data_IF_568369926131
#
_entry.id   IF_568369926131
#
_cell.length_a   1.000
_cell.length_b   1.000
_cell.length_c   1.000
_cell.angle_alpha   90.00
_cell.angle_beta   90.00
_cell.angle_gamma   90.00
#
_symmetry.space_group_name_H-M   'P 1'
#
loop_
_entity.id
_entity.type
_entity.pdbx_description
1 polymer ?
#
# COMPACT_ATOMS: atom_id res chain seq x y z
N UNK A 1 -1.25 -4.81 -19.85
CA UNK A 1 -1.24 -3.64 -19.15
C UNK A 1 -2.28 -4.59 -17.68
N UNK A 2 -1.84 -4.85 -16.78
CA UNK A 2 -2.28 -5.24 -15.70
C UNK A 2 -3.89 -4.60 -15.76
N UNK A 3 -4.88 -5.50 -15.14
CA UNK A 3 -6.05 -4.60 -15.34
C UNK A 3 -6.62 -4.19 -13.50
N UNK A 4 -7.22 -2.99 -13.37
CA UNK A 4 -7.13 -2.96 -12.00
C UNK A 4 -8.23 -3.05 -11.32
N UNK A 5 -8.29 -4.27 -9.97
CA UNK A 5 -9.58 -4.46 -9.44
C UNK A 5 -10.54 -3.68 -8.86
N UNK A 6 -10.29 -2.45 -8.36
CA UNK A 6 -10.43 -1.15 -7.65
C UNK A 6 -9.91 0.29 -7.71
N UNK A 7 -10.78 0.66 -8.21
CA UNK A 7 -10.35 2.48 -7.59
C UNK A 7 -11.58 3.20 -6.59
N UNK A 8 -10.66 3.91 -5.98
CA UNK A 8 -10.95 4.80 -5.07
C UNK A 8 -10.72 6.08 -4.88
N UNK A 9 -11.51 7.11 -5.00
CA UNK A 9 -11.13 8.61 -4.75
C UNK A 9 -10.86 8.86 -3.33
N UNK A 10 -9.65 9.34 -3.29
CA UNK A 10 -9.38 9.85 -2.08
C UNK A 10 -8.87 11.22 -1.68
N UNK A 11 -8.17 11.92 -0.80
CA UNK A 11 -7.83 13.18 -0.69
C UNK A 11 -6.41 12.88 0.55
N UNK A 12 -5.83 14.14 0.70
CA UNK A 12 -4.57 13.81 1.74
C UNK A 12 -4.95 15.35 2.46
N UNK A 13 -4.92 15.94 2.94
CA UNK A 13 -4.28 17.47 3.74
C UNK A 13 -3.20 17.30 3.77
N UNK A 14 -3.04 18.47 3.27
CA UNK A 14 -1.29 19.18 3.46
C UNK A 14 -1.07 20.72 3.63
N UNK A 15 -0.75 20.97 4.43
CA UNK A 15 -0.95 22.45 4.94
C UNK A 15 -2.42 23.46 5.38
N UNK A 16 -2.23 24.23 4.69
CA UNK A 16 -3.44 25.03 4.27
C UNK A 16 -4.15 24.04 2.78
N UNK A 17 -3.92 23.42 2.55
CA UNK A 17 -4.82 22.79 1.18
C UNK A 17 -5.11 20.79 1.29
N UNK A 18 -5.81 20.80 0.43
CA UNK A 18 -5.75 19.21 -0.31
C UNK A 18 -5.01 18.63 -1.23
N UNK A 19 -4.70 17.71 -1.08
CA UNK A 19 -4.29 16.67 -2.14
C UNK A 19 -5.26 15.69 -3.05
N UNK A 20 -5.66 15.62 -4.05
CA UNK A 20 -6.79 15.02 -4.24
C UNK A 20 -6.23 13.45 -5.19
N UNK A 21 -6.65 12.50 -5.12
CA UNK A 21 -6.37 11.50 -5.92
C UNK A 21 -7.21 10.13 -5.92
N UNK A 22 -6.72 8.88 -6.98
CA UNK A 22 -7.22 7.99 -7.16
C UNK A 22 -6.40 7.29 -6.49
N UNK A 23 -6.66 6.03 -5.72
CA UNK A 23 -5.77 4.94 -5.47
C UNK A 23 -6.86 3.91 -6.43
N UNK A 24 -5.39 2.88 -6.91
CA UNK A 24 -5.94 1.90 -7.71
C UNK A 24 -5.27 0.35 -6.78
N UNK A 25 -5.93 -0.26 -6.67
CA UNK A 25 -5.87 -1.75 -6.26
C UNK A 25 -5.80 -2.88 -7.16
N UNK A 26 -4.37 -3.36 -7.49
CA UNK A 26 -3.89 -4.39 -8.61
C UNK A 26 -3.65 -5.70 -7.41
N UNK A 27 -3.21 -6.79 -8.47
CA UNK A 27 -3.15 -8.06 -7.75
C UNK A 27 -1.79 -8.16 -6.69
N UNK A 28 -0.86 -7.38 -6.66
CA UNK A 28 0.56 -7.31 -6.14
C UNK A 28 0.85 -5.89 -5.55
N UNK A 29 0.16 -4.69 -5.92
CA UNK A 29 0.31 -3.29 -5.90
C UNK A 29 -0.93 -2.77 -5.37
N UNK A 30 -0.54 -1.15 -4.82
CA UNK A 30 -1.54 -0.39 -4.41
C UNK A 30 -0.85 0.82 -5.19
N UNK A 31 -1.02 1.46 -6.34
CA UNK A 31 -1.04 2.66 -7.14
C UNK A 31 -1.93 4.15 -6.31
N UNK A 32 -1.09 4.82 -6.31
CA UNK A 32 -1.64 6.03 -6.01
C UNK A 32 -1.48 7.53 -6.60
N UNK A 33 -2.13 7.67 -7.56
CA UNK A 33 -2.25 8.68 -8.38
C UNK A 33 -2.58 10.03 -8.11
N UNK A 34 -2.22 10.95 -7.77
CA UNK A 34 -2.60 12.08 -6.91
C UNK A 34 -2.08 13.68 -7.82
N UNK A 35 -2.81 14.63 -7.56
CA UNK A 35 -2.44 16.00 -8.60
C UNK A 35 -1.87 17.26 -7.22
N UNK A 36 -0.19 17.16 -7.35
CA UNK A 36 -0.08 18.29 -6.38
C UNK A 36 -0.16 19.35 -6.70
N UNK A 37 -1.03 20.36 -6.21
CA UNK A 37 -1.61 21.78 -6.47
C UNK A 37 -0.88 22.72 -5.32
N UNK A 38 0.31 23.19 -6.30
CA UNK A 38 1.08 24.47 -5.17
C UNK A 38 0.50 25.78 -5.71
N UNK A 39 0.62 26.75 -4.82
CA UNK A 39 0.03 28.19 -5.42
C UNK A 39 0.34 28.64 -6.69
N UNK A 40 -0.92 27.99 -7.50
CA UNK A 40 -1.17 28.54 -9.11
C UNK A 40 -0.56 27.76 -10.34
N UNK A 41 0.41 26.92 -9.29
CA UNK A 41 1.22 25.95 -10.82
C UNK A 41 0.82 24.63 -10.73
N UNK A 42 -0.15 24.14 -11.69
CA UNK A 42 -0.46 22.88 -11.48
C UNK A 42 1.09 21.98 -11.99
N UNK A 43 1.49 21.28 -10.92
CA UNK A 43 3.22 20.67 -10.91
C UNK A 43 2.68 19.39 -11.73
N UNK A 44 1.70 18.57 -11.71
CA UNK A 44 1.35 18.10 -12.94
C UNK A 44 1.19 16.54 -11.81
N UNK A 45 0.53 15.68 -13.04
CA UNK A 45 0.19 14.24 -11.76
C UNK A 45 1.44 13.55 -11.84
N UNK A 46 1.17 12.77 -10.31
CA UNK A 46 2.24 11.95 -9.49
C UNK A 46 1.78 10.62 -9.24
N UNK A 47 1.98 9.84 -9.51
CA UNK A 47 2.29 8.38 -9.27
C UNK A 47 3.17 7.54 -8.09
N UNK A 48 2.23 7.03 -7.59
CA UNK A 48 2.97 6.37 -6.38
C UNK A 48 2.86 5.26 -6.48
N UNK A 49 3.61 4.07 -6.81
CA UNK A 49 3.76 2.61 -6.77
C UNK A 49 3.96 1.89 -5.21
N UNK A 50 2.94 1.66 -4.40
CA UNK A 50 3.12 0.31 -3.78
C UNK A 50 3.10 -1.13 -3.21
N UNK A 51 4.40 -1.79 -3.90
CA UNK A 51 3.83 -3.36 -3.64
C UNK A 51 3.49 -3.32 -2.46
N UNK A 52 2.65 -4.93 -2.26
CA UNK A 52 2.46 -5.51 -0.96
C UNK A 52 3.50 -5.64 -0.14
N UNK A 53 4.48 -5.93 -0.78
CA UNK A 53 5.82 -6.95 0.14
C UNK A 53 6.31 -5.49 1.19
N UNK A 54 5.99 -4.16 0.83
CA UNK A 54 6.37 -2.80 1.18
C UNK A 54 5.27 -1.91 1.95
N UNK A 55 4.06 -2.79 2.02
CA UNK A 55 3.29 -2.41 3.02
C UNK A 55 2.68 -3.61 3.99
N UNK A 56 2.90 -2.84 5.29
CA UNK A 56 3.19 -3.91 6.62
C UNK A 56 1.35 -3.90 7.07
N UNK A 57 0.60 -2.88 7.08
CA UNK A 57 -0.86 -2.76 7.53
C UNK A 57 -1.56 -1.86 6.41
N UNK A 58 -2.64 -1.77 6.70
CA UNK A 58 -3.64 -1.05 6.38
C UNK A 58 -4.82 -1.46 7.28
N UNK A 59 -5.57 -0.10 7.77
CA UNK A 59 -7.04 -0.07 8.40
C UNK A 59 -7.63 0.80 7.93
N UNK A 60 -8.89 0.40 7.88
CA UNK A 60 -10.35 1.37 7.83
C UNK A 60 -10.30 2.01 9.02
N UNK A 61 -10.32 3.42 9.00
CA UNK A 61 -10.71 4.56 10.29
C UNK A 61 -11.84 5.50 10.31
N UNK A 62 -13.07 5.08 11.41
CA UNK A 62 -14.07 6.34 11.03
C UNK A 62 -13.12 8.04 11.89
N UNK A 63 -12.79 8.48 11.20
CA UNK A 63 -12.14 9.85 11.85
C UNK A 63 -13.33 10.70 11.98
N UNK A 64 -14.24 10.86 13.55
CA UNK A 64 -15.74 11.52 13.45
C UNK A 64 -16.78 11.04 12.43
N UNK A 65 -17.86 11.94 12.69
CA UNK A 65 -19.12 11.40 11.91
C UNK A 65 -19.16 11.76 10.46
N UNK A 66 -17.88 12.10 9.75
CA UNK A 66 -18.16 12.84 8.48
C UNK A 66 -16.65 12.22 7.39
N UNK A 67 -15.58 11.98 8.29
CA UNK A 67 -14.95 11.48 7.52
C UNK A 67 -13.91 9.90 7.46
N UNK A 68 -13.90 9.46 6.75
CA UNK A 68 -13.92 8.09 6.96
C UNK A 68 -11.96 8.08 6.52
N UNK A 69 -10.94 7.15 7.03
CA UNK A 69 -9.76 6.82 6.22
C UNK A 69 -9.09 5.94 6.44
N UNK A 70 -8.71 5.50 5.46
CA UNK A 70 -7.58 4.16 5.52
C UNK A 70 -6.21 4.56 5.39
N UNK A 71 -6.07 3.96 6.95
CA UNK A 71 -4.48 4.58 7.49
C UNK A 71 -3.69 2.91 6.82
N UNK A 72 -2.54 3.71 6.20
CA UNK A 72 -1.08 2.44 5.94
C UNK A 72 -0.11 2.51 6.58
N UNK A 73 0.79 1.64 6.62
CA UNK A 73 1.76 1.55 7.61
C UNK A 73 2.40 1.11 6.59
N UNK A 74 3.61 1.66 6.37
CA UNK A 74 4.66 0.78 5.37
C UNK A 74 5.71 -0.16 6.08
N UNK A 75 6.55 -0.87 5.51
CA UNK A 75 8.12 -1.90 6.20
C UNK A 75 8.75 -1.06 5.81
N UNK A 76 9.17 -0.13 4.77
CA UNK A 76 9.94 0.75 4.51
C UNK A 76 9.59 2.12 4.22
N UNK A 77 10.82 3.01 5.00
CA UNK A 77 10.34 4.56 4.93
C UNK A 77 10.44 5.04 3.02
N UNK A 78 11.20 4.59 2.20
CA UNK A 78 11.37 5.18 1.18
C UNK A 78 9.63 5.59 -0.03
N UNK A 79 9.80 4.44 -0.33
CA UNK A 79 7.88 4.10 -1.30
C UNK A 79 7.03 5.22 -0.42
N UNK A 80 6.93 4.79 0.56
CA UNK A 80 6.03 5.87 1.83
C UNK A 80 6.28 7.21 1.73
N UNK A 81 7.58 7.46 1.73
CA UNK A 81 8.39 8.91 1.82
C UNK A 81 7.51 10.05 0.87
N UNK A 82 7.04 9.35 -0.86
CA UNK A 82 6.78 9.90 -1.54
C UNK A 82 5.45 10.64 -1.80
N UNK A 83 4.48 9.82 -0.65
CA UNK A 83 2.97 10.14 -0.35
C UNK A 83 3.10 11.65 0.39
N UNK A 84 2.26 12.48 -0.14
CA UNK A 84 1.86 13.62 1.13
C UNK A 84 1.47 13.31 2.24
N UNK A 85 1.75 14.23 3.08
CA UNK A 85 1.49 13.71 4.70
C UNK A 85 1.76 12.96 5.38
N UNK A 86 2.73 11.70 4.79
CA UNK A 86 3.58 10.80 4.98
C UNK A 86 4.37 11.11 6.33
N UNK A 87 4.46 10.56 7.64
CA UNK A 87 5.26 10.32 8.67
C UNK A 87 5.59 9.41 9.28
N UNK A 88 6.98 9.06 9.18
CA UNK A 88 7.17 7.73 9.57
C UNK A 88 6.85 6.45 9.11
N UNK A 89 6.90 6.42 7.69
CA UNK A 89 5.82 5.36 6.77
C UNK A 89 4.95 5.08 7.00
N UNK A 90 3.60 5.89 7.45
CA UNK A 90 2.77 5.98 7.40
C UNK A 90 1.84 7.29 7.19
N UNK A 91 0.53 6.80 6.36
CA UNK A 91 -0.07 7.73 5.60
C UNK A 91 -1.47 7.50 6.10
N UNK A 92 -2.15 8.50 5.59
CA UNK A 92 -3.66 8.34 5.91
C UNK A 92 -4.57 9.15 4.39
N UNK A 93 -5.05 8.59 3.35
CA UNK A 93 -5.99 8.58 2.24
C UNK A 93 -7.30 8.59 3.32
N UNK A 94 -8.25 10.24 3.04
CA UNK A 94 -9.25 10.18 3.40
C UNK A 94 -10.35 10.25 2.34
N UNK A 95 -11.21 9.53 2.83
CA UNK A 95 -12.53 9.50 1.62
C UNK A 95 -14.06 9.76 2.36
N UNK A 96 -14.58 10.60 1.25
CA UNK A 96 -15.73 11.19 1.66
C UNK A 96 -16.88 9.65 2.27
N UNK A 97 -17.69 10.34 2.80
CA UNK A 97 -18.77 8.93 3.33
C UNK A 97 -19.38 8.13 2.15
N UNK A 98 -19.71 8.78 1.30
CA UNK A 98 -20.42 7.78 0.21
C UNK A 98 -19.40 6.80 -0.16
N UNK A 99 -18.25 7.04 -0.25
CA UNK A 99 -17.04 6.23 -0.53
C UNK A 99 -16.42 4.73 0.79
N UNK A 100 -17.09 4.66 1.54
CA UNK A 100 -17.18 4.25 2.44
C UNK A 100 -16.81 2.44 2.37
N UNK A 101 -17.97 1.91 1.82
CA UNK A 101 -17.98 0.33 1.54
C UNK A 101 -17.25 0.20 0.37
N UNK A 102 -16.44 1.01 -0.74
CA UNK A 102 -14.92 1.04 -1.10
C UNK A 102 -14.02 1.01 -0.82
N UNK A 103 -13.97 1.84 0.43
CA UNK A 103 -13.11 2.05 1.18
C UNK A 103 -12.64 0.33 2.17
N UNK A 104 -13.74 -0.11 2.69
CA UNK A 104 -13.86 -1.09 3.46
C UNK A 104 -13.18 -2.15 1.99
N UNK A 105 -13.96 -2.15 1.22
CA UNK A 105 -13.41 -3.62 0.17
C UNK A 105 -11.90 -2.95 -0.31
N UNK A 106 -10.91 -1.69 -0.38
CA UNK A 106 -9.71 -1.85 -0.52
C UNK A 106 -8.99 -2.26 0.69
N UNK A 107 -9.44 -2.19 1.82
CA UNK A 107 -8.50 -2.45 3.28
C UNK A 107 -8.90 -3.92 3.30
N UNK A 108 -10.08 -4.49 2.86
CA UNK A 108 -10.29 -6.22 2.68
C UNK A 108 -8.93 -6.65 1.38
N UNK A 109 -9.23 -6.15 0.33
CA UNK A 109 -8.12 -6.47 -0.88
C UNK A 109 -6.72 -6.75 -0.31
N UNK A 110 -6.27 -5.40 -0.13
CA UNK A 110 -5.10 -4.68 0.17
C UNK A 110 -4.89 -6.35 1.70
N UNK A 111 -5.63 -6.27 2.27
CA UNK A 111 -5.12 -7.53 3.76
C UNK A 111 -5.55 -8.98 3.19
N UNK A 112 -5.97 -9.10 2.15
CA UNK A 112 -5.81 -9.89 1.45
C UNK A 112 -4.55 -10.65 0.74
N UNK A 113 -4.11 -9.22 0.25
CA UNK A 113 -3.13 -9.56 -0.79
C UNK A 113 -1.48 -9.51 0.00
N UNK A 114 -1.52 -8.85 1.55
CA UNK A 114 -0.74 -8.61 2.47
C UNK A 114 -0.68 -10.28 3.26
N UNK A 115 -1.97 -11.02 3.65
CA UNK A 115 -1.78 -12.38 4.09
C UNK A 115 -1.44 -13.63 2.88
N UNK A 116 -1.75 -13.45 1.78
CA UNK A 116 -1.16 -14.45 0.57
C UNK A 116 0.36 -14.23 0.44
N UNK A 117 1.10 -12.93 0.68
CA UNK A 117 2.65 -12.95 0.45
C UNK A 117 3.26 -13.25 1.75
N UNK A 118 2.30 -13.12 2.87
CA UNK A 118 3.02 -13.83 4.61
C UNK A 118 2.98 -15.43 4.18
N UNK A 119 1.94 -16.00 3.69
CA UNK A 119 1.74 -17.35 3.49
C UNK A 119 2.69 -17.74 2.81
N UNK A 120 2.86 -17.51 1.64
CA UNK A 120 3.97 -17.58 0.01
C UNK A 120 5.47 -17.49 0.86
N UNK A 121 5.79 -16.65 2.06
CA UNK A 121 7.12 -16.72 2.78
C UNK A 121 7.26 -17.38 3.46
N UNK A 122 6.06 -18.40 4.46
CA UNK A 122 6.23 -19.51 5.22
C UNK A 122 6.32 -20.81 4.39
N UNK A 123 5.48 -20.78 3.44
CA UNK A 123 5.74 -21.97 2.69
C UNK A 123 7.37 -22.10 2.07
N UNK A 124 8.01 -20.92 1.78
CA UNK A 124 9.27 -21.31 1.51
C UNK A 124 10.26 -21.19 2.46
N UNK A 125 9.85 -20.74 3.69
CA UNK A 125 11.05 -21.41 4.53
C UNK A 125 10.57 -22.59 5.03
N UNK A 126 9.74 -23.55 5.33
CA UNK A 126 9.33 -24.43 5.25
C UNK A 126 9.94 -25.57 4.33
N UNK A 127 10.43 -24.65 3.40
CA UNK A 127 10.88 -26.17 2.14
C UNK A 127 12.18 -26.69 2.60
N UNK A 128 13.18 -27.42 3.07
CA UNK A 128 13.88 -27.55 3.69
C UNK A 128 15.02 -27.36 1.94
N UNK A 129 15.63 -26.49 2.55
CA UNK A 129 16.95 -26.73 1.65
C UNK A 129 17.58 -28.37 1.76
N UNK A 130 17.80 -29.19 0.45
CA UNK A 130 18.30 -30.45 0.21
C UNK A 130 19.67 -29.56 0.86
N UNK A 131 20.10 -29.71 1.62
CA UNK A 131 21.88 -29.40 1.54
C UNK A 131 22.66 -30.77 1.12
N UNK A 132 23.16 -30.86 0.09
CA UNK A 132 23.76 -31.48 -0.78
C UNK A 132 25.16 -32.44 0.31
N UNK A 133 24.19 -33.86 1.42
CA UNK A 133 25.45 -34.20 1.47
C UNK A 133 26.23 -34.97 0.50
N UNK A 134 27.83 -33.97 0.15
CA UNK A 134 28.66 -34.25 -0.35
C UNK A 134 29.16 -35.78 0.73
N UNK A 135 28.92 -36.81 0.08
CA UNK A 135 29.67 -37.69 0.63
C UNK A 135 31.21 -37.90 0.62
N UNK A 136 31.89 -37.83 1.49
CA UNK A 136 33.64 -37.50 1.28
C UNK A 136 34.09 -38.79 2.09
N UNK A 137 33.76 -39.86 1.37
CA UNK A 137 34.38 -41.26 1.70
C UNK A 137 35.95 -40.58 1.24
N UNK A 138 36.65 -40.38 1.91
CA UNK A 138 37.88 -40.34 1.30
C UNK A 138 39.08 -40.16 1.89
N UNK A 139 39.59 -40.42 3.11
CA UNK A 139 41.23 -40.43 3.74
C UNK A 139 41.43 -41.95 4.23
N UNK A 140 42.19 -42.41 3.58
CA UNK A 140 43.14 -43.63 3.35
C UNK A 140 44.24 -43.04 4.63
#
# INVERSE_FOLDING_TARGET
>A
MSSSFMSLPFWIPRGLGVVDGIARVYESELVLEFEVNESMFRIGTREVVLPFEEIESVSFRRRGLLRNALLFSARRLHPASSVPGSRAGQFALYVTREHKNKAREVESLVSYGLARRDLSGMRDALTPRRRNLRTFDDIT
#
